data_IF_743494385117
#
_entry.id   IF_743494385117
#
_cell.length_a   1.000
_cell.length_b   1.000
_cell.length_c   1.000
_cell.angle_alpha   90.00
_cell.angle_beta   90.00
_cell.angle_gamma   90.00
#
_symmetry.space_group_name_H-M   'P 1'
#
loop_
_entity.id
_entity.type
_entity.pdbx_description
1 polymer ?
#
# COMPACT_ATOMS: atom_id res chain seq x y z
N UNK A 1 -3.50 -10.91 -1.21
CA UNK A 1 -3.32 -9.19 -0.73
C UNK A 1 -4.74 -8.62 -0.61
N UNK A 2 -5.24 -7.38 -0.39
CA UNK A 2 -5.85 -6.12 -0.59
C UNK A 2 -5.31 -5.19 -1.53
N UNK A 3 -4.08 -4.94 -1.57
CA UNK A 3 -3.37 -3.72 -2.30
C UNK A 3 -2.21 -4.85 -2.68
N UNK A 4 -2.98 -4.56 -4.23
CA UNK A 4 -2.19 -5.51 -5.32
C UNK A 4 -1.95 -4.53 -6.66
N UNK A 5 -1.11 -4.97 -7.58
CA UNK A 5 -0.17 -4.44 -8.43
C UNK A 5 -1.23 -3.65 -9.45
N UNK A 6 -2.39 -4.70 -9.72
CA UNK A 6 -3.69 -4.01 -10.51
C UNK A 6 -4.70 -4.63 -10.27
N UNK A 7 -6.05 -3.66 -10.20
CA UNK A 7 -7.00 -4.31 -9.47
C UNK A 7 -7.80 -5.11 -10.21
N UNK A 8 -8.23 -6.33 -9.66
CA UNK A 8 -8.98 -7.35 -10.68
C UNK A 8 -10.54 -6.73 -10.63
N UNK A 9 -11.14 -5.64 -9.98
CA UNK A 9 -12.58 -5.66 -9.79
C UNK A 9 -12.22 -4.21 -10.64
N UNK A 10 -13.74 -3.73 -11.51
CA UNK A 10 -13.51 -2.29 -11.95
C UNK A 10 -13.17 -1.09 -11.39
N UNK A 11 -12.51 -0.33 -11.69
CA UNK A 11 -11.90 0.44 -11.43
C UNK A 11 -13.13 1.45 -11.16
N UNK A 12 -13.39 2.10 -9.71
CA UNK A 12 -14.23 3.61 -9.25
C UNK A 12 -13.58 4.74 -9.85
N UNK A 13 -12.09 4.72 -9.88
CA UNK A 13 -11.28 5.88 -10.72
C UNK A 13 -10.31 5.68 -10.88
N UNK A 14 -8.91 6.10 -11.52
CA UNK A 14 -7.69 5.59 -12.01
C UNK A 14 -6.95 6.71 -11.29
N UNK A 15 -5.99 6.41 -10.80
CA UNK A 15 -4.58 7.07 -10.21
C UNK A 15 -5.48 8.47 -9.38
N UNK A 16 -6.23 8.13 -8.80
CA UNK A 16 -6.72 9.16 -7.99
C UNK A 16 -6.66 9.24 -6.12
N UNK A 17 -6.18 7.93 -5.87
CA UNK A 17 -5.63 7.95 -5.08
C UNK A 17 -4.33 8.94 -4.29
N UNK A 18 -4.21 9.06 -2.94
CA UNK A 18 -3.01 9.85 -2.40
C UNK A 18 -2.32 8.76 -1.69
N UNK A 19 -2.85 8.72 -0.62
CA UNK A 19 -2.83 8.00 0.47
C UNK A 19 -3.72 6.43 0.91
N UNK A 20 -3.11 5.32 1.76
CA UNK A 20 -4.03 4.28 1.99
C UNK A 20 -4.11 4.22 3.48
N UNK A 21 -4.87 3.78 4.54
CA UNK A 21 -4.35 3.71 5.98
C UNK A 21 -5.16 2.32 5.85
N UNK A 22 -4.58 1.25 6.63
CA UNK A 22 -4.84 0.11 6.97
C UNK A 22 -5.08 -0.14 8.48
N UNK A 23 -4.79 -1.08 9.00
CA UNK A 23 -4.34 -1.40 10.62
C UNK A 23 -2.87 -1.95 10.58
N UNK A 24 -2.40 -2.04 9.35
CA UNK A 24 -0.65 -2.33 9.32
C UNK A 24 0.57 -0.89 9.16
N UNK A 25 -0.63 -0.11 8.73
CA UNK A 25 -0.21 1.02 8.40
C UNK A 25 -0.44 2.02 7.58
N UNK A 26 0.45 3.15 7.50
CA UNK A 26 -0.15 3.91 6.21
C UNK A 26 1.03 3.72 5.20
N UNK A 27 0.36 3.86 4.07
CA UNK A 27 1.17 3.91 2.59
C UNK A 27 0.51 5.66 1.74
N UNK A 28 1.65 5.64 1.17
CA UNK A 28 1.43 6.76 0.31
C UNK A 28 1.72 6.58 -1.27
N UNK A 29 0.74 7.03 -2.26
CA UNK A 29 1.02 6.99 -3.74
C UNK A 29 2.27 7.83 -3.97
N UNK A 30 3.08 7.74 -4.38
CA UNK A 30 3.84 8.00 -5.12
C UNK A 30 4.55 7.39 -6.33
N UNK A 31 5.84 8.51 -6.74
CA UNK A 31 5.91 8.02 -8.38
C UNK A 31 6.60 6.81 -8.30
N UNK A 32 6.41 5.36 -9.07
CA UNK A 32 6.55 4.21 -9.22
C UNK A 32 6.06 3.54 -8.49
N UNK A 33 5.21 3.94 -7.35
CA UNK A 33 4.62 2.82 -6.40
C UNK A 33 3.66 3.47 -4.98
N UNK A 34 4.11 2.63 -4.12
CA UNK A 34 3.94 2.81 -2.74
C UNK A 34 4.84 2.89 -1.44
N UNK A 35 4.76 4.18 -0.65
CA UNK A 35 5.93 3.96 0.13
C UNK A 35 5.50 4.65 1.82
N UNK A 36 6.20 3.41 2.45
CA UNK A 36 5.31 3.00 4.23
C UNK A 36 6.19 4.53 4.36
N UNK A 37 5.05 5.03 5.28
CA UNK A 37 5.11 6.50 6.12
C UNK A 37 5.07 6.02 7.65
N UNK A 38 4.18 5.05 7.46
CA UNK A 38 4.63 5.29 9.12
C UNK A 38 3.24 3.16 9.67
N UNK A 39 4.26 2.64 10.46
CA UNK A 39 3.99 0.92 10.89
C UNK A 39 2.84 1.31 11.83
N UNK A 40 2.28 0.38 12.27
CA UNK A 40 1.35 0.37 14.00
C UNK A 40 2.37 -0.66 14.95
N UNK A 41 2.40 0.63 16.14
CA UNK A 41 3.15 -0.30 16.96
C UNK A 41 4.17 -1.68 16.59
N UNK A 42 2.99 -2.82 16.56
CA UNK A 42 3.55 -4.20 17.06
C UNK A 42 3.77 -4.74 15.17
N UNK A 43 3.98 -4.11 14.04
CA UNK A 43 3.67 -4.50 12.71
C UNK A 43 5.46 -3.92 12.61
N UNK A 44 5.97 -4.99 11.97
CA UNK A 44 7.35 -5.23 11.51
C UNK A 44 7.39 -4.68 9.68
N UNK A 45 8.41 -3.68 9.20
CA UNK A 45 8.20 -3.66 7.35
C UNK A 45 8.07 -4.54 7.01
N UNK A 46 8.98 -6.11 7.47
CA UNK A 46 8.73 -7.40 6.91
C UNK A 46 7.37 -7.82 6.90
N UNK A 47 6.37 -7.53 7.73
CA UNK A 47 5.03 -8.13 7.90
C UNK A 47 4.01 -7.19 7.02
N UNK A 48 4.45 -5.86 7.08
CA UNK A 48 4.24 -4.66 5.67
C UNK A 48 4.25 -5.28 4.56
N UNK A 49 5.51 -5.74 4.22
CA UNK A 49 6.15 -6.00 2.94
C UNK A 49 5.40 -7.82 2.40
N UNK A 50 5.45 -8.50 3.95
CA UNK A 50 4.62 -9.87 3.16
C UNK A 50 2.90 -9.79 2.84
N UNK A 51 2.39 -8.72 3.34
CA UNK A 51 0.87 -8.35 3.42
C UNK A 51 -0.01 -8.19 1.99
N UNK A 52 1.36 -6.92 1.52
CA UNK A 52 1.36 -6.33 0.06
C UNK A 52 1.59 -7.13 -1.26
N UNK A 53 1.01 -7.38 -2.21
CA UNK A 53 1.69 -7.56 -3.28
C UNK A 53 2.14 -6.39 -4.60
N UNK A 54 1.60 -4.93 -3.89
CA UNK A 54 1.68 -3.68 -4.65
C UNK A 54 3.52 -3.70 -4.38
N UNK A 55 3.95 -2.81 -5.39
CA UNK A 55 5.40 -2.42 -5.39
C UNK A 55 5.62 -1.55 -4.58
N UNK A 56 5.91 -1.79 -3.28
CA UNK A 56 6.86 -0.93 -2.45
C UNK A 56 8.56 0.20 -2.82
N UNK A 57 8.05 0.89 -2.75
CA UNK A 57 9.34 1.99 -2.79
C UNK A 57 9.97 2.80 -1.36
N UNK A 58 11.49 3.13 -1.34
CA UNK A 58 11.86 3.19 -0.12
C UNK A 58 11.46 5.00 0.09
#
# INVERSE_FOLDING_TARGET
SKVLKDCTLPLTGQGVVDRIITNLGVLDVVDGGLKIVELADDVSEEDMRNSTEATLVD
#
